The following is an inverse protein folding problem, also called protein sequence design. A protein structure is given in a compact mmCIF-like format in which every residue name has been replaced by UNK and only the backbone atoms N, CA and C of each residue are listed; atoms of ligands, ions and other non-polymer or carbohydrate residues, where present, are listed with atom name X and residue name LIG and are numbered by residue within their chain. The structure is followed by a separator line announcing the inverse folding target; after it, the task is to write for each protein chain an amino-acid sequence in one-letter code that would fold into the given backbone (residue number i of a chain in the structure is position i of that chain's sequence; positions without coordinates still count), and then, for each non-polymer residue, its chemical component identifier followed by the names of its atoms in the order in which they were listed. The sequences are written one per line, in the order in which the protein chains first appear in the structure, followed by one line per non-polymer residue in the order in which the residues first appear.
data_IF_971698336649
#
_entry.id   IF_971698336649
#
_cell.length_a   1.000
_cell.length_b   1.000
_cell.length_c   1.000
_cell.angle_alpha   90.00
_cell.angle_beta   90.00
_cell.angle_gamma   90.00
#
_symmetry.space_group_name_H-M   'P 1'
#
loop_
_entity.id
_entity.type
_entity.pdbx_description
1 polymer ?
#
# COMPACT_ATOMS: atom_id res chain seq x y z
N UNK A 1 -11.51 -3.81 -13.70
CA UNK A 1 -12.33 -4.07 -13.46
C UNK A 1 -11.60 -5.30 -12.02
N UNK A 2 -11.87 -4.74 -10.25
CA UNK A 2 -11.75 -5.00 -9.40
C UNK A 2 -12.35 -6.27 -8.85
N UNK A 3 -11.69 -7.08 -8.22
CA UNK A 3 -12.32 -8.49 -7.61
C UNK A 3 -13.92 -8.26 -6.97
N UNK A 4 -13.69 -7.14 -6.72
CA UNK A 4 -15.35 -6.53 -5.73
C UNK A 4 -16.22 -6.46 -7.05
N UNK A 5 -15.68 -6.01 -8.47
CA UNK A 5 -16.98 -5.75 -9.11
C UNK A 5 -17.18 -7.11 -9.95
N UNK A 6 -16.09 -7.83 -10.10
CA UNK A 6 -16.30 -9.08 -10.54
C UNK A 6 -17.43 -10.06 -9.90
N UNK A 7 -17.36 -9.85 -8.57
CA UNK A 7 -18.39 -10.58 -7.69
C UNK A 7 -19.83 -9.93 -7.96
N UNK A 8 -20.01 -8.87 -8.48
CA UNK A 8 -21.45 -8.14 -8.88
C UNK A 8 -22.26 -8.47 -9.63
N UNK A 9 -21.51 -9.68 -10.71
CA UNK A 9 -21.56 -9.97 -12.34
C UNK A 9 -22.05 -11.61 -12.06
N UNK A 10 -21.76 -12.22 -10.77
CA UNK A 10 -21.98 -13.65 -10.96
C UNK A 10 -23.50 -13.86 -10.61
N UNK A 11 -23.92 -15.12 -11.30
CA UNK A 11 -25.10 -15.67 -10.67
C UNK A 11 -25.63 -15.71 -9.15
N UNK A 12 -27.10 -15.87 -8.87
CA UNK A 12 -27.28 -16.54 -7.63
C UNK A 12 -26.60 -17.84 -6.81
N UNK A 13 -26.48 -19.00 -8.21
CA UNK A 13 -25.78 -20.33 -7.96
C UNK A 13 -24.46 -20.27 -7.27
N UNK A 14 -23.69 -19.10 -8.31
CA UNK A 14 -22.34 -19.12 -8.08
C UNK A 14 -21.61 -18.15 -6.59
N UNK A 15 -22.85 -17.03 -6.32
CA UNK A 15 -22.75 -16.63 -5.24
C UNK A 15 -22.90 -17.31 -3.75
N UNK A 16 -23.53 -18.24 -3.67
CA UNK A 16 -23.42 -19.25 -2.63
C UNK A 16 -22.03 -19.74 -2.36
N UNK A 17 -21.09 -20.23 -3.42
CA UNK A 17 -19.87 -20.98 -2.99
C UNK A 17 -18.60 -20.34 -4.10
N UNK A 18 -18.19 -19.33 -4.18
CA UNK A 18 -17.08 -18.76 -4.47
C UNK A 18 -15.91 -19.14 -4.08
N UNK A 19 -14.99 -19.50 -4.81
CA UNK A 19 -13.61 -20.41 -4.72
C UNK A 19 -12.44 -19.26 -4.07
N UNK A 20 -12.54 -18.58 -3.07
CA UNK A 20 -11.07 -17.88 -2.81
C UNK A 20 -9.28 -18.70 -2.57
N UNK A 21 -8.38 -18.53 -3.68
CA UNK A 21 -7.33 -19.12 -3.10
C UNK A 21 -6.37 -18.42 -2.20
N UNK A 22 -5.70 -19.02 -1.53
CA UNK A 22 -4.95 -18.88 -0.48
C UNK A 22 -3.77 -19.92 -0.53
N UNK A 23 -2.73 -19.37 -1.49
CA UNK A 23 -1.24 -20.41 -1.77
C UNK A 23 -2.01 -20.84 -2.72
N UNK A 24 -1.64 -22.19 -2.35
CA UNK A 24 -1.76 -23.43 -3.34
C UNK A 24 -3.64 -23.90 -2.89
N UNK A 25 -4.16 -23.93 -2.57
CA UNK A 25 -5.54 -24.21 -1.85
C UNK A 25 -6.78 -23.20 -2.47
N UNK A 26 -7.80 -23.43 -2.33
CA UNK A 26 -9.19 -22.95 -2.55
C UNK A 26 -10.17 -23.09 -1.56
N UNK A 27 -10.54 -21.87 -1.13
CA UNK A 27 -11.70 -22.05 0.42
C UNK A 27 -12.82 -21.34 -0.01
N UNK A 28 -13.88 -22.26 -0.31
CA UNK A 28 -15.19 -21.46 -0.46
C UNK A 28 -16.01 -20.89 0.48
N UNK A 29 -16.16 -19.38 -0.21
CA UNK A 29 -17.18 -18.42 1.10
C UNK A 29 -18.73 -18.05 -0.23
N UNK A 30 -19.56 -17.95 0.65
CA UNK A 30 -20.60 -17.02 0.59
C UNK A 30 -20.42 -15.66 -0.03
N UNK A 31 -21.06 -14.96 -0.43
CA UNK A 31 -20.85 -13.49 -1.05
C UNK A 31 -20.44 -12.85 0.28
N UNK A 32 -21.75 -12.55 1.38
CA UNK A 32 -21.34 -11.96 2.43
C UNK A 32 -19.82 -11.69 2.96
N UNK A 33 -19.19 -13.23 3.14
CA UNK A 33 -18.25 -13.04 3.83
C UNK A 33 -17.46 -12.84 2.72
N UNK A 34 -17.12 -12.99 1.56
CA UNK A 34 -16.64 -12.69 0.40
C UNK A 34 -16.16 -11.47 0.47
N UNK A 35 -17.56 -10.02 0.53
CA UNK A 35 -17.23 -9.14 0.10
C UNK A 35 -16.23 -8.51 1.56
N UNK A 36 -16.82 -8.88 2.61
CA UNK A 36 -16.25 -8.58 4.11
C UNK A 36 -14.61 -8.67 3.90
N UNK A 37 -14.24 -10.11 3.63
CA UNK A 37 -12.71 -10.43 3.20
C UNK A 37 -12.23 -9.29 2.37
N UNK A 38 -12.38 -9.18 1.23
CA UNK A 38 -12.14 -8.03 0.12
C UNK A 38 -11.89 -6.91 0.74
N UNK A 39 -13.10 -5.99 1.47
CA UNK A 39 -12.87 -4.95 1.92
C UNK A 39 -12.17 -4.56 3.51
N UNK A 40 -11.87 -5.70 3.98
CA UNK A 40 -10.96 -6.04 4.96
C UNK A 40 -9.42 -5.84 4.66
N UNK A 41 -9.01 -6.84 3.66
CA UNK A 41 -7.89 -6.92 2.66
C UNK A 41 -7.49 -5.59 2.16
N UNK A 42 -8.65 -4.36 1.34
CA UNK A 42 -8.38 -3.21 0.65
C UNK A 42 -7.93 -2.31 1.72
N UNK A 43 -8.55 -2.52 3.29
CA UNK A 43 -8.43 -1.07 4.25
C UNK A 43 -7.30 -1.88 4.83
N UNK A 44 -6.76 -2.88 4.87
CA UNK A 44 -5.37 -3.07 5.46
C UNK A 44 -4.55 -2.74 4.81
N UNK A 45 -4.23 -2.88 3.51
CA UNK A 45 -3.63 -2.62 2.35
C UNK A 45 -2.91 -1.16 2.87
N UNK A 46 -4.44 -0.57 2.33
CA UNK A 46 -4.78 1.10 2.56
C UNK A 46 -3.88 1.52 3.58
N UNK A 47 -3.64 0.62 4.56
CA UNK A 47 -3.32 1.57 6.06
C UNK A 47 -1.76 1.52 5.88
N UNK A 48 -1.45 0.42 5.37
CA UNK A 48 0.14 -0.22 4.87
C UNK A 48 0.76 0.88 3.96
N UNK A 49 0.23 1.48 3.32
CA UNK A 49 0.49 2.54 2.45
C UNK A 49 0.40 3.68 2.32
N UNK A 50 -0.34 3.87 3.64
CA UNK A 50 -0.24 5.12 4.56
C UNK A 50 0.97 5.40 5.45
N UNK A 51 1.21 4.25 6.18
CA UNK A 51 1.67 4.32 7.08
C UNK A 51 3.38 4.09 6.73
N UNK A 52 3.33 3.82 5.77
CA UNK A 52 4.49 3.69 4.80
C UNK A 52 5.06 4.70 3.98
N UNK A 53 4.37 5.73 3.50
CA UNK A 53 4.27 7.19 2.57
C UNK A 53 4.72 8.06 3.84
N UNK A 54 3.90 7.92 5.12
CA UNK A 54 4.07 8.50 6.45
C UNK A 54 5.50 8.92 7.03
N UNK A 55 5.93 7.77 6.75
CA UNK A 55 7.44 7.19 7.36
C UNK A 55 8.55 7.90 6.42
N UNK A 56 8.33 7.20 4.95
CA UNK A 56 9.39 8.25 4.04
C UNK A 56 8.93 9.23 3.82
N UNK A 57 7.85 10.20 4.00
CA UNK A 57 7.97 11.98 4.04
C UNK A 57 8.68 12.02 5.41
N UNK A 58 8.73 11.51 6.85
CA UNK A 58 9.37 11.96 8.02
C UNK A 58 10.85 11.86 7.65
N UNK A 59 11.03 10.57 6.49
CA UNK A 59 12.81 10.65 6.57
C UNK A 59 13.10 11.84 5.58
N UNK A 60 12.61 12.22 4.75
CA UNK A 60 12.76 13.22 3.30
C UNK A 60 12.60 14.84 4.30
N UNK A 61 11.68 14.78 4.80
CA UNK A 61 11.75 16.34 6.23
C UNK A 61 13.28 16.07 7.46
N UNK A 62 13.32 15.26 7.30
CA UNK A 62 14.66 14.67 8.72
C UNK A 62 16.42 14.74 7.82
N UNK A 63 16.07 14.54 6.80
CA UNK A 63 17.30 14.40 5.06
C UNK A 63 16.91 15.99 4.99
N UNK A 64 16.38 16.38 4.74
CA UNK A 64 16.46 18.25 4.56
C UNK A 64 17.09 18.95 5.49
N UNK A 65 16.49 18.44 6.98
CA UNK A 65 16.80 19.77 7.95
C UNK A 65 18.54 19.60 8.02
N UNK A 66 18.88 17.49 8.37
CA UNK A 66 20.03 17.50 8.13
C UNK A 66 21.25 18.08 6.94
N UNK A 67 20.72 18.13 5.83
CA UNK A 67 21.62 18.65 4.67
C UNK A 67 21.28 20.31 4.83
N UNK A 68 20.56 21.21 5.27
CA UNK A 68 20.20 22.49 5.78
C UNK A 68 21.45 22.69 6.69
N UNK A 69 21.59 21.98 7.98
CA UNK A 69 22.29 22.37 9.16
C UNK A 69 23.95 21.62 8.78
N UNK A 70 24.05 20.72 8.01
CA UNK A 70 25.57 20.74 7.18
C UNK A 70 25.90 21.97 6.35
N UNK A 71 24.98 21.97 5.61
CA UNK A 71 25.50 23.64 4.64
C UNK A 71 25.62 24.93 5.32
N UNK A 72 25.11 24.89 6.87
CA UNK A 72 25.32 25.89 7.23
C UNK A 72 26.47 26.56 8.49
N UNK A 73 26.90 24.84 8.47
CA UNK A 73 27.97 24.51 9.56
C UNK A 73 29.55 24.85 8.10
N UNK A 74 29.35 24.27 7.32
CA UNK A 74 30.62 23.50 6.23
C UNK A 74 30.80 23.97 5.11
N UNK A 75 29.61 24.71 4.59
CA UNK A 75 29.31 26.19 3.49
C UNK A 75 29.52 25.07 2.30
N UNK A 76 30.37 25.73 1.12
CA UNK A 76 30.25 25.12 -0.08
C UNK A 76 31.69 24.37 -0.40
N UNK A 77 32.11 23.84 1.49
CA UNK A 77 33.61 22.85 1.20
C UNK A 77 32.95 21.39 1.50
N UNK A 78 31.92 21.10 1.34
CA UNK A 78 31.02 19.89 1.27
C UNK A 78 29.98 19.72 -0.21
N UNK A 79 30.00 18.70 -0.87
CA UNK A 79 28.70 18.26 -1.89
C UNK A 79 27.88 17.34 -1.09
N UNK A 80 26.79 17.49 -0.86
CA UNK A 80 26.00 16.61 -0.58
C UNK A 80 24.73 15.94 -1.30
N UNK A 81 24.36 17.20 -2.81
CA UNK A 81 23.95 16.25 -3.48
C UNK A 81 24.30 15.43 -4.27
N UNK A 82 23.18 14.35 -4.79
CA UNK A 82 23.88 13.18 -5.73
C UNK A 82 22.85 12.65 -6.71
N UNK A 83 23.13 12.28 -7.77
CA UNK A 83 22.20 12.28 -9.26
C UNK A 83 20.85 11.72 -9.17
N UNK A 84 20.17 11.60 -7.82
CA UNK A 84 18.70 11.57 -8.17
C UNK A 84 17.53 12.13 -7.72
N UNK A 85 17.74 13.88 -7.22
CA UNK A 85 16.94 14.98 -7.41
C UNK A 85 16.63 15.29 -8.80
N UNK A 86 16.27 14.33 -9.56
CA UNK A 86 15.56 14.30 -10.83
C UNK A 86 14.29 13.41 -11.07
#
# INVERSE_FOLDING_TARGET
IDASDELLLLDEEDTARIPFKIGSVFVMYDQESMEKRLDKMRKELNMEISATTELNDKLQSEMAELKSRLYAKFGDNINLETEKDD
#
